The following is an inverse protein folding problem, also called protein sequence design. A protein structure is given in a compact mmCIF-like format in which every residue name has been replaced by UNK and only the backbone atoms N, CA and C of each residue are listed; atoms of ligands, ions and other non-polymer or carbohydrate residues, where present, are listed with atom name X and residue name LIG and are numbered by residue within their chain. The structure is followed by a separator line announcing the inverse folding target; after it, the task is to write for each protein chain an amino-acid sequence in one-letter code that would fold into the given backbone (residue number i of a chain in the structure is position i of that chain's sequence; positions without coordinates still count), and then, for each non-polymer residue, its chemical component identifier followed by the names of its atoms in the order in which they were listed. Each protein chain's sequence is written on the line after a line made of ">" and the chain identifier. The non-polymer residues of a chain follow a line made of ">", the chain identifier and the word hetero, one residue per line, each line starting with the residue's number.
data_IF_883049030767
#
_entry.id   IF_883049030767
#
_cell.length_a   1.000
_cell.length_b   1.000
_cell.length_c   1.000
_cell.angle_alpha   90.00
_cell.angle_beta   90.00
_cell.angle_gamma   90.00
#
_symmetry.space_group_name_H-M   'P 1'
#
loop_
_entity.id
_entity.type
_entity.pdbx_description
1 polymer ?
#
# COMPACT_ATOMS: atom_id res chain seq x y z
N UNK A 1 8.63 63.16 -34.04
CA UNK A 1 8.59 61.26 -35.18
C UNK A 1 9.77 60.62 -33.86
N UNK A 2 8.95 59.48 -33.32
CA UNK A 2 9.52 58.80 -32.38
C UNK A 2 10.19 57.32 -33.46
N UNK A 3 11.28 57.24 -33.52
CA UNK A 3 11.32 55.72 -34.16
C UNK A 3 12.25 55.00 -32.93
N UNK A 4 10.69 53.50 -32.73
CA UNK A 4 11.24 52.94 -31.87
C UNK A 4 12.10 51.63 -32.66
N UNK A 5 12.88 51.07 -31.89
CA UNK A 5 14.19 50.50 -32.77
C UNK A 5 13.46 48.95 -31.91
N UNK A 6 13.26 48.20 -33.30
CA UNK A 6 12.94 46.57 -32.57
C UNK A 6 14.38 45.68 -32.41
N UNK A 7 14.49 45.43 -31.37
CA UNK A 7 15.39 44.71 -30.48
C UNK A 7 14.91 43.29 -31.16
N UNK A 8 15.81 42.65 -32.14
CA UNK A 8 15.19 41.51 -32.75
C UNK A 8 16.26 40.62 -31.86
N UNK A 9 15.41 39.71 -30.84
CA UNK A 9 16.45 38.44 -29.97
C UNK A 9 16.56 37.65 -30.90
N UNK A 10 17.93 37.61 -31.28
CA UNK A 10 18.58 36.38 -31.87
C UNK A 10 18.55 35.03 -30.69
N UNK A 11 17.88 34.56 -30.82
CA UNK A 11 17.58 32.87 -30.06
C UNK A 11 18.78 32.00 -30.64
N UNK A 12 19.90 32.14 -30.08
CA UNK A 12 21.21 30.75 -30.22
C UNK A 12 20.27 29.80 -30.27
N UNK A 13 19.77 28.74 -30.93
CA UNK A 13 19.79 27.51 -31.08
C UNK A 13 20.65 27.12 -30.54
N UNK A 14 20.54 25.96 -29.48
CA UNK A 14 21.83 24.93 -28.89
C UNK A 14 21.85 23.98 -30.41
N UNK A 15 23.03 23.49 -30.31
CA UNK A 15 24.17 22.64 -30.99
C UNK A 15 23.46 20.97 -31.20
N UNK A 16 23.45 20.46 -31.93
CA UNK A 16 22.81 18.79 -31.82
C UNK A 16 23.67 18.36 -31.04
N UNK A 17 25.26 18.56 -31.15
CA UNK A 17 26.37 18.01 -30.56
C UNK A 17 25.98 18.38 -29.19
N UNK A 18 25.81 19.55 -28.72
CA UNK A 18 25.56 20.04 -27.07
C UNK A 18 24.05 18.86 -26.57
N UNK A 19 23.27 19.17 -27.08
CA UNK A 19 22.34 17.91 -26.57
C UNK A 19 22.30 16.64 -27.13
N UNK A 20 23.43 16.39 -27.81
CA UNK A 20 23.69 14.76 -28.04
C UNK A 20 24.08 14.28 -26.75
N UNK A 21 25.69 15.56 -26.25
CA UNK A 21 26.07 15.33 -24.64
C UNK A 21 25.03 15.16 -23.54
N UNK A 22 24.02 15.74 -23.73
CA UNK A 22 23.25 15.93 -22.50
C UNK A 22 22.70 14.89 -22.42
N UNK A 23 21.64 14.22 -23.43
CA UNK A 23 21.41 12.57 -23.74
C UNK A 23 22.07 11.33 -23.24
N UNK A 24 23.23 11.51 -23.44
CA UNK A 24 24.29 10.62 -23.29
C UNK A 24 24.42 10.63 -21.81
N UNK A 25 24.31 11.74 -20.89
CA UNK A 25 24.87 12.01 -19.41
C UNK A 25 23.42 11.17 -19.01
N UNK A 26 22.36 11.77 -19.27
CA UNK A 26 21.14 11.09 -19.09
C UNK A 26 20.81 9.85 -18.79
N UNK A 27 21.30 9.09 -20.15
CA UNK A 27 21.28 8.06 -20.17
C UNK A 27 22.02 7.01 -19.14
N UNK A 28 23.19 7.24 -18.69
CA UNK A 28 24.24 6.75 -17.97
C UNK A 28 23.54 6.98 -16.49
N UNK A 29 22.85 8.06 -15.98
CA UNK A 29 22.19 8.14 -14.75
C UNK A 29 21.43 7.69 -14.70
N UNK A 30 19.96 7.28 -15.78
CA UNK A 30 18.68 7.15 -15.73
C UNK A 30 19.13 5.61 -15.62
N UNK A 31 20.31 5.20 -16.59
CA UNK A 31 19.97 3.50 -16.44
C UNK A 31 20.65 3.01 -14.83
N UNK A 32 21.17 3.77 -14.15
CA UNK A 32 22.12 3.63 -12.82
C UNK A 32 20.46 3.68 -12.13
N UNK A 33 19.80 4.86 -12.01
CA UNK A 33 18.92 5.25 -11.15
C UNK A 33 17.47 4.12 -11.53
N UNK A 34 17.03 3.27 -12.36
CA UNK A 34 15.98 2.25 -12.79
C UNK A 34 16.16 1.21 -11.22
N UNK A 35 17.62 1.02 -11.22
CA UNK A 35 17.75 -0.48 -10.05
C UNK A 35 17.46 0.13 -8.78
N UNK A 36 17.69 1.30 -7.98
CA UNK A 36 17.58 1.72 -6.71
C UNK A 36 16.20 2.12 -6.40
N UNK A 37 15.17 2.41 -7.49
CA UNK A 37 13.96 2.87 -7.21
C UNK A 37 13.27 1.60 -7.22
N UNK A 38 13.66 0.38 -7.80
CA UNK A 38 12.94 -1.03 -7.26
C UNK A 38 12.88 -1.63 -5.88
N UNK A 39 13.84 -1.39 -5.26
CA UNK A 39 14.09 -1.56 -3.64
C UNK A 39 13.04 -0.73 -3.04
N UNK A 40 13.06 0.97 -3.25
CA UNK A 40 12.15 1.26 -2.64
C UNK A 40 10.63 1.17 -3.10
N UNK A 41 10.23 0.80 -4.06
CA UNK A 41 9.30 0.65 -4.78
C UNK A 41 8.81 -1.00 -3.77
N UNK A 42 9.87 -1.93 -3.28
CA UNK A 42 9.29 -3.49 -2.92
C UNK A 42 8.71 -3.19 -1.58
N UNK A 43 10.01 -2.27 -0.59
CA UNK A 43 9.67 -1.95 0.44
C UNK A 43 7.87 -0.91 0.61
N UNK A 44 8.13 -0.36 -0.12
CA UNK A 44 6.51 0.60 -0.61
C UNK A 44 5.28 -0.41 -0.52
N UNK A 45 5.80 -1.13 -1.32
CA UNK A 45 4.54 -2.06 -1.32
C UNK A 45 4.27 -3.14 0.21
N UNK A 46 5.50 -3.05 0.59
CA UNK A 46 5.58 -4.20 2.09
C UNK A 46 4.58 -3.50 3.06
N UNK A 47 4.95 -2.14 3.02
CA UNK A 47 4.65 -0.77 3.80
C UNK A 47 3.04 -0.45 3.36
N UNK A 48 2.55 -0.40 2.30
CA UNK A 48 1.31 -0.45 2.03
C UNK A 48 0.28 -1.50 2.26
N UNK A 49 1.00 -3.18 2.07
CA UNK A 49 0.59 -4.00 2.57
C UNK A 49 0.34 -4.54 4.03
N UNK A 50 0.76 -4.13 5.04
CA UNK A 50 0.70 -3.64 6.26
C UNK A 50 -0.28 -2.55 6.39
N UNK A 51 -0.15 -1.60 6.20
CA UNK A 51 -1.06 -0.69 6.26
C UNK A 51 -2.31 -1.24 5.49
N UNK A 52 -2.79 -1.65 4.72
CA UNK A 52 -4.08 -2.54 4.03
C UNK A 52 -4.54 -3.27 5.52
N UNK A 53 -3.63 -4.30 6.01
CA UNK A 53 -4.39 -4.87 7.80
C UNK A 53 -4.77 -4.07 8.19
N UNK A 54 -3.87 -2.71 9.13
CA UNK A 54 -4.12 -1.89 9.96
C UNK A 54 -5.15 -0.95 9.86
N UNK A 55 -5.87 -0.64 8.16
CA UNK A 55 -7.47 -0.18 7.41
C UNK A 55 -8.29 -1.29 7.99
N UNK A 56 -7.43 -2.85 7.65
CA UNK A 56 -9.16 -3.55 7.99
C UNK A 56 -9.23 -3.41 10.02
N UNK A 57 -8.30 -3.31 10.61
CA UNK A 57 -9.04 -3.37 12.14
C UNK A 57 -9.27 -2.14 12.09
N UNK A 58 -8.96 -1.06 11.49
CA UNK A 58 -9.69 0.25 11.71
C UNK A 58 -11.25 0.36 11.79
N UNK A 59 -11.62 -0.21 10.11
CA UNK A 59 -13.01 -0.63 9.99
C UNK A 59 -13.84 -1.59 10.79
N UNK A 60 -12.62 -2.55 11.30
CA UNK A 60 -13.40 -3.50 12.21
C UNK A 60 -13.57 -2.68 13.40
N UNK A 61 -12.74 -1.88 14.42
CA UNK A 61 -12.68 -1.35 15.11
C UNK A 61 -14.03 -0.05 15.38
N UNK A 62 -14.48 0.55 14.25
CA UNK A 62 -15.65 1.04 13.62
C UNK A 62 -16.92 0.41 13.84
N UNK A 63 -16.82 -0.93 13.43
CA UNK A 63 -18.41 -1.45 13.34
C UNK A 63 -18.28 -2.03 15.59
N UNK A 64 -17.29 -3.18 15.71
CA UNK A 64 -17.03 -3.12 17.30
C UNK A 64 -17.84 -2.03 17.76
N UNK A 65 -17.57 -1.07 17.52
CA UNK A 65 -17.70 0.29 18.50
C UNK A 65 -19.59 0.39 18.52
N UNK A 66 -20.03 0.05 16.96
CA UNK A 66 -21.37 0.34 17.16
C UNK A 66 -22.41 -0.88 17.41
N UNK A 67 -21.65 -1.84 17.53
CA UNK A 67 -22.21 -3.20 17.88
C UNK A 67 -22.18 -3.19 19.35
N UNK A 68 -21.06 -2.64 19.95
CA UNK A 68 -21.05 -2.63 21.42
C UNK A 68 -22.14 -2.04 22.20
N UNK A 69 -23.46 -2.02 21.52
CA UNK A 69 -24.95 -1.31 22.05
C UNK A 69 -25.54 -2.79 21.87
N UNK A 70 -25.08 -3.82 21.57
CA UNK A 70 -26.16 -4.78 20.96
C UNK A 70 -25.33 -6.51 21.86
N UNK A 71 -24.49 -6.10 22.99
CA UNK A 71 -24.29 -7.34 23.50
C UNK A 71 -23.78 -8.94 22.95
N UNK A 72 -23.64 -8.85 22.13
CA UNK A 72 -22.92 -9.98 21.57
C UNK A 72 -21.18 -10.13 21.15
N UNK A 73 -20.28 -10.83 22.10
CA UNK A 73 -18.84 -10.33 21.90
C UNK A 73 -18.41 -11.43 19.91
N UNK A 74 -18.08 -10.65 19.60
CA UNK A 74 -17.95 -11.51 18.76
C UNK A 74 -16.50 -11.70 18.45
N UNK A 75 -15.69 -13.15 18.24
CA UNK A 75 -14.74 -13.32 18.29
C UNK A 75 -13.93 -13.08 17.21
N UNK A 76 -14.44 -12.69 16.42
CA UNK A 76 -13.56 -12.78 14.62
C UNK A 76 -14.55 -11.46 14.37
N UNK A 77 -14.03 -10.86 13.51
CA UNK A 77 -15.05 -10.01 12.24
C UNK A 77 -14.25 -9.95 10.86
N UNK A 78 -14.59 -11.08 9.91
CA UNK A 78 -14.43 -11.03 8.63
C UNK A 78 -14.13 -9.88 7.59
N UNK A 79 -13.16 -9.99 6.84
CA UNK A 79 -13.40 -8.76 5.36
C UNK A 79 -15.00 -8.64 5.19
N UNK A 80 -14.95 -9.83 4.21
CA UNK A 80 -16.09 -9.80 3.91
C UNK A 80 -17.50 -9.61 4.20
N UNK A 81 -17.50 -9.19 5.57
CA UNK A 81 -18.53 -8.66 6.48
C UNK A 81 -18.51 -7.59 6.79
N UNK A 82 -17.23 -6.82 6.76
CA UNK A 82 -17.08 -5.66 6.74
C UNK A 82 -17.22 -4.50 5.53
N UNK A 83 -17.49 -5.35 4.53
CA UNK A 83 -17.96 -4.72 2.44
C UNK A 83 -18.92 -5.44 2.61
N UNK A 84 -20.25 -6.07 3.44
CA UNK A 84 -21.21 -6.52 2.99
C UNK A 84 -21.92 -5.18 3.92
N UNK A 85 -21.81 -4.88 5.05
CA UNK A 85 -22.22 -3.73 6.29
C UNK A 85 -21.74 -2.55 5.99
N UNK A 86 -20.77 -2.14 4.28
CA UNK A 86 -20.08 -1.15 4.44
C UNK A 86 -19.03 0.00 5.15
N UNK A 87 -18.83 -0.74 6.00
CA UNK A 87 -17.50 -0.43 6.74
C UNK A 87 -16.02 -0.12 6.49
N UNK A 88 -16.07 -0.77 5.13
CA UNK A 88 -14.96 -0.41 4.65
C UNK A 88 -15.16 -1.04 3.15
N UNK A 89 -14.19 -0.40 2.04
CA UNK A 89 -13.91 -0.44 0.79
C UNK A 89 -13.22 -1.53 0.19
N UNK A 90 -13.42 -1.96 -0.98
CA UNK A 90 -12.03 -3.07 -1.01
C UNK A 90 -11.54 -2.10 -1.48
N UNK A 91 -9.93 -3.34 -0.92
CA UNK A 91 -8.82 -2.56 -0.44
C UNK A 91 -8.09 -3.41 -1.68
N UNK A 92 -7.75 -2.25 -2.48
CA UNK A 92 -6.23 -3.01 -3.78
C UNK A 92 -4.90 -3.32 -2.88
N UNK A 93 -4.49 -4.75 -3.54
CA UNK A 93 -3.58 -5.56 -2.84
C UNK A 93 -2.03 -4.77 -4.13
N UNK A 94 -1.28 -4.03 -3.06
CA UNK A 94 -0.15 -3.36 -3.64
C UNK A 94 1.01 -4.44 -4.60
N UNK A 95 0.91 -5.77 -4.70
CA UNK A 95 1.83 -6.54 -5.03
C UNK A 95 1.07 -6.68 -6.67
N UNK A 96 -0.13 -6.74 -7.05
CA UNK A 96 -0.66 -7.03 -8.11
C UNK A 96 -1.49 -6.14 -8.51
N UNK A 97 -1.94 -5.36 -8.00
CA UNK A 97 -2.62 -4.19 -8.64
C UNK A 97 -4.36 -4.81 -8.19
N UNK A 98 -4.86 -5.59 -8.51
CA UNK A 98 -5.99 -6.30 -8.23
C UNK A 98 -6.04 -5.92 -6.67
N UNK A 99 -8.10 -6.47 -6.45
CA UNK A 99 -8.82 -5.93 -4.98
C UNK A 99 -7.99 -7.74 -3.87
N UNK A 100 -7.99 -7.23 -3.08
CA UNK A 100 -8.08 -8.63 -1.79
C UNK A 100 -9.05 -9.00 -1.89
N UNK A 101 -8.90 -10.85 -1.98
CA UNK A 101 -10.23 -11.34 -2.15
C UNK A 101 -11.06 -11.34 -1.49
N UNK A 102 -12.30 -11.15 -1.66
CA UNK A 102 -13.17 -11.15 -0.34
C UNK A 102 -13.64 -12.48 0.54
N UNK A 103 -12.54 -13.18 1.11
CA UNK A 103 -13.05 -14.32 1.66
C UNK A 103 -12.88 -14.39 3.46
N UNK A 104 -13.17 -14.94 4.18
CA UNK A 104 -13.62 -15.18 5.41
C UNK A 104 -11.92 -15.44 6.15
N UNK A 105 -11.29 -15.81 4.96
CA UNK A 105 -9.69 -16.23 5.43
C UNK A 105 -8.78 -14.58 6.34
N UNK A 106 -9.45 -13.49 5.64
CA UNK A 106 -8.88 -12.44 6.24
C UNK A 106 -9.95 -11.62 7.06
N UNK A 107 -9.33 -11.88 8.42
CA UNK A 107 -10.44 -11.52 9.68
C UNK A 107 -8.98 -10.39 10.60
N UNK A 108 -10.12 -10.02 11.72
CA UNK A 108 -9.42 -9.53 12.97
C UNK A 108 -10.07 -10.48 14.03
N UNK A 109 -8.95 -10.54 14.92
CA UNK A 109 -9.85 -11.21 16.47
C UNK A 109 -9.55 -10.80 17.43
N UNK A 110 -11.13 -10.40 18.35
CA UNK A 110 -11.18 -9.50 19.15
C UNK A 110 -11.02 -9.96 19.90
N UNK A 111 -10.11 -9.95 21.40
CA UNK A 111 -9.83 -10.09 22.93
C UNK A 111 -10.25 -9.46 23.34
N UNK A 112 -11.59 -9.61 24.62
CA UNK A 112 -12.49 -8.55 25.77
C UNK A 112 -13.40 -7.59 24.19
N UNK A 113 -12.94 -6.39 24.39
CA UNK A 113 -13.76 -5.38 24.15
C UNK A 113 -12.45 -4.69 22.46
N UNK A 114 -11.52 -5.50 22.42
CA UNK A 114 -10.26 -4.44 21.91
C UNK A 114 -9.96 -5.68 21.03
N UNK A 115 -9.96 -5.25 19.20
CA UNK A 115 -8.90 -6.01 18.37
C UNK A 115 -7.18 -6.30 18.64
N UNK A 116 -7.14 -7.43 19.05
CA UNK A 116 -6.04 -7.78 19.30
C UNK A 116 -4.99 -8.79 18.21
N UNK A 117 -5.33 -8.79 17.12
CA UNK A 117 -4.70 -9.65 15.95
C UNK A 117 -4.99 -9.66 14.74
N UNK A 118 -4.63 -9.45 13.88
CA UNK A 118 -5.03 -9.40 12.15
C UNK A 118 -4.76 -10.75 11.43
N UNK A 119 -5.61 -11.32 10.69
CA UNK A 119 -4.75 -12.52 9.84
C UNK A 119 -5.54 -11.59 8.36
N UNK A 120 -3.73 -11.36 7.28
CA UNK A 120 -4.62 -10.85 6.34
C UNK A 120 -4.40 -11.07 5.28
N UNK A 121 -4.88 -11.61 4.16
CA UNK A 121 -4.43 -12.05 2.65
C UNK A 121 -4.64 -11.60 1.94
N UNK A 122 -3.54 -11.66 0.89
CA UNK A 122 -4.03 -10.75 -0.39
C UNK A 122 -3.52 -11.91 -1.43
N UNK A 123 -3.46 -11.63 -3.16
CA UNK A 123 -3.58 -12.46 -3.98
C UNK A 123 -1.91 -13.39 -3.64
N UNK A 124 -1.12 -12.92 -3.50
CA UNK A 124 0.32 -13.55 -3.57
C UNK A 124 0.92 -13.23 -2.20
N UNK A 125 0.53 -12.78 -1.57
CA UNK A 125 1.16 -12.31 0.27
C UNK A 125 0.18 -12.72 1.45
N UNK A 126 0.22 -12.68 2.39
CA UNK A 126 -0.35 -13.22 3.49
C UNK A 126 0.59 -12.32 4.87
N UNK A 127 -0.43 -11.82 5.79
CA UNK A 127 -0.22 -11.33 7.03
C UNK A 127 -0.68 -12.28 8.12
N UNK A 128 -0.56 -13.57 8.09
CA UNK A 128 -1.33 -15.10 8.70
C UNK A 128 -0.43 -16.50 9.03
N UNK A 129 0.98 -15.75 9.20
CA UNK A 129 2.29 -16.90 9.54
C UNK A 129 2.75 -16.40 10.12
N UNK A 130 2.92 -17.16 11.53
CA UNK A 130 3.81 -16.73 12.50
C UNK A 130 4.43 -18.35 12.52
N UNK A 131 6.41 -17.99 12.23
CA UNK A 131 6.95 -19.38 12.64
C UNK A 131 6.92 -20.42 11.73
N UNK A 132 6.00 -20.19 10.94
CA UNK A 132 5.20 -21.39 9.79
C UNK A 132 4.07 -22.06 10.27
N UNK A 133 2.99 -21.72 11.27
CA UNK A 133 2.16 -21.81 11.37
C UNK A 133 1.63 -20.86 11.21
N UNK A 134 -0.02 -21.21 11.01
CA UNK A 134 -1.45 -20.37 10.39
C UNK A 134 -1.76 -19.79 11.44
N UNK A 135 -1.18 -18.68 12.10
CA UNK A 135 -1.55 -18.09 13.33
C UNK A 135 -1.63 -16.16 12.84
N UNK A 136 -3.18 -15.58 13.67
CA UNK A 136 -3.30 -14.25 13.52
C UNK A 136 -2.39 -13.47 13.98
N UNK A 137 -1.79 -12.30 13.54
CA UNK A 137 -0.55 -11.86 13.62
C UNK A 137 -0.91 -10.73 14.93
N UNK A 138 -0.48 -10.34 16.03
CA UNK A 138 -0.91 -9.57 16.97
C UNK A 138 -0.92 -8.47 16.43
N UNK A 139 -1.56 -7.37 16.70
CA UNK A 139 -1.38 -5.65 15.79
C UNK A 139 -0.23 -5.22 16.68
N UNK A 140 0.44 -5.05 17.80
CA UNK A 140 1.41 -4.78 18.33
C UNK A 140 2.72 -5.24 17.50
N UNK A 141 2.49 -6.15 17.26
CA UNK A 141 3.66 -6.97 16.47
C UNK A 141 4.05 -7.10 14.83
N UNK A 142 2.86 -6.31 14.64
CA UNK A 142 2.66 -6.43 12.83
C UNK A 142 3.50 -5.22 12.50
N UNK A 143 4.26 -5.98 11.63
CA UNK A 143 5.31 -5.62 10.61
C UNK A 143 5.95 -5.94 9.14
N UNK A 144 6.91 -5.55 8.23
CA UNK A 144 6.99 -5.76 7.51
C UNK A 144 7.50 -7.06 7.20
N UNK A 145 8.18 -7.79 8.19
CA UNK A 145 9.29 -9.13 8.33
C UNK A 145 8.37 -10.04 8.87
N UNK A 146 6.87 -9.89 9.01
CA UNK A 146 6.10 -11.15 8.62
C UNK A 146 5.00 -11.48 7.85
N UNK A 147 5.55 -10.75 6.32
CA UNK A 147 4.71 -10.79 4.91
C UNK A 147 5.51 -12.17 4.77
N UNK A 148 4.63 -12.93 4.15
CA UNK A 148 4.80 -14.44 3.51
C UNK A 148 4.23 -14.27 2.25
N UNK A 149 4.62 -14.86 1.50
CA UNK A 149 4.04 -15.28 0.14
C UNK A 149 3.62 -16.43 0.35
N UNK A 150 2.31 -16.23 -0.23
CA UNK A 150 1.14 -18.08 -0.11
C UNK A 150 2.00 -18.61 -0.74
#
# INVERSE_FOLDING_TARGET
>A
MIKIYSQEQYQKGYSLVELLAIIVILGIISSIGVVSMTKVIAVAKDQAFVGNAITLKEAAHLYLKDEEIQGNPHLEITYRELLELNYLDKIEDPYTGGFIPETDKTYVRITGNKISAVCFYGNTHNLCTKGGVETPIPIDELSIDLIIRN
#
